data_IF_200487940927
#
_entry.id   IF_200487940927
#
_cell.length_a   1.000
_cell.length_b   1.000
_cell.length_c   1.000
_cell.angle_alpha   90.00
_cell.angle_beta   90.00
_cell.angle_gamma   90.00
#
_symmetry.space_group_name_H-M   'P 1'
#
loop_
_entity.id
_entity.type
_entity.pdbx_description
1 polymer ?
#
# COMPACT_ATOMS: atom_id res chain seq x y z
N UNK A 1 -40.50 13.43 -22.82
CA UNK A 1 -39.31 13.58 -22.68
C UNK A 1 -38.12 13.53 -21.34
N UNK A 2 -39.15 12.22 -20.79
CA UNK A 2 -38.46 12.16 -19.16
C UNK A 2 -37.45 10.90 -18.61
N UNK A 3 -37.59 9.96 -20.63
CA UNK A 3 -37.15 8.92 -20.18
C UNK A 3 -35.46 9.68 -20.30
N UNK A 4 -34.97 9.97 -20.84
CA UNK A 4 -33.83 10.88 -21.55
C UNK A 4 -33.20 10.86 -20.07
N UNK A 5 -33.84 11.89 -19.08
CA UNK A 5 -32.86 11.71 -17.68
C UNK A 5 -32.81 10.59 -16.61
N UNK A 6 -33.50 9.89 -17.13
CA UNK A 6 -33.66 8.99 -15.79
C UNK A 6 -32.80 7.55 -16.16
N UNK A 7 -31.98 7.90 -17.71
CA UNK A 7 -30.53 6.94 -17.62
C UNK A 7 -28.97 7.31 -17.04
N UNK A 8 -29.16 8.73 -16.80
CA UNK A 8 -28.09 9.57 -16.50
C UNK A 8 -27.85 9.40 -14.81
N UNK A 9 -28.48 8.78 -14.28
CA UNK A 9 -29.18 8.58 -12.39
C UNK A 9 -28.04 7.47 -11.88
N UNK A 10 -28.75 6.57 -12.81
CA UNK A 10 -27.99 4.99 -12.65
C UNK A 10 -26.31 4.84 -12.29
N UNK A 11 -25.65 5.42 -13.34
CA UNK A 11 -24.17 5.21 -13.13
C UNK A 11 -22.92 5.80 -12.52
N UNK A 12 -23.23 6.77 -11.39
CA UNK A 12 -21.98 7.09 -10.90
C UNK A 12 -21.21 6.41 -10.17
N UNK A 13 -21.93 5.29 -9.22
CA UNK A 13 -21.41 4.12 -8.43
C UNK A 13 -20.68 3.47 -9.36
N UNK A 14 -21.16 2.87 -10.69
CA UNK A 14 -20.29 2.37 -11.28
C UNK A 14 -18.65 2.53 -11.97
N UNK A 15 -18.71 3.71 -11.91
CA UNK A 15 -17.81 4.50 -13.21
C UNK A 15 -16.25 4.46 -12.20
N UNK A 16 -16.04 4.62 -11.42
CA UNK A 16 -14.76 4.58 -10.34
C UNK A 16 -14.37 2.41 -9.44
N UNK A 17 -15.39 1.72 -9.75
CA UNK A 17 -15.29 0.53 -9.10
C UNK A 17 -14.48 -0.15 -9.50
N UNK A 18 -14.30 0.02 -10.86
CA UNK A 18 -13.13 -1.07 -11.41
C UNK A 18 -11.53 -0.37 -10.92
N UNK A 19 -11.52 1.08 -11.29
CA UNK A 19 -10.49 1.77 -10.60
C UNK A 19 -9.87 1.68 -9.27
N UNK A 20 -10.94 1.55 -8.46
CA UNK A 20 -10.72 1.08 -6.80
C UNK A 20 -10.33 0.08 -6.68
N UNK A 21 -11.17 -0.56 -7.38
CA UNK A 21 -11.06 -2.37 -6.92
C UNK A 21 -9.30 -2.35 -7.43
N UNK A 22 -9.03 -2.15 -8.50
CA UNK A 22 -7.52 -2.82 -9.15
C UNK A 22 -6.12 -1.86 -7.41
N UNK A 23 -6.56 -0.10 -7.07
CA UNK A 23 -6.10 0.05 -5.47
C UNK A 23 -5.87 -0.58 -4.51
N UNK A 24 -7.50 -1.36 -4.36
CA UNK A 24 -7.84 -2.33 -3.05
C UNK A 24 -6.98 -4.18 -3.29
N UNK A 25 -6.85 -4.39 -4.51
CA UNK A 25 -6.09 -5.09 -4.75
C UNK A 25 -4.81 -5.16 -4.72
N UNK A 26 -4.02 -3.98 -5.52
CA UNK A 26 -2.91 -3.65 -4.85
C UNK A 26 -2.48 -3.45 -4.00
N UNK A 27 -3.76 -2.61 -2.67
CA UNK A 27 -3.09 -2.75 -1.30
C UNK A 27 -3.29 -4.21 -0.66
N UNK A 28 -4.13 -5.21 -1.13
CA UNK A 28 -3.89 -6.62 -0.45
C UNK A 28 -2.52 -7.02 -0.85
N UNK A 29 -2.31 -7.11 -1.89
CA UNK A 29 -1.02 -7.23 -2.86
C UNK A 29 0.06 -6.89 -1.55
N UNK A 30 0.53 -5.88 -1.42
CA UNK A 30 1.30 -5.14 -1.39
C UNK A 30 1.58 -5.53 0.35
N UNK A 31 0.33 -5.81 0.82
CA UNK A 31 -0.15 -5.82 2.48
C UNK A 31 0.31 -7.22 2.84
N UNK A 32 -0.03 -8.29 1.73
CA UNK A 32 0.25 -9.35 2.22
C UNK A 32 1.61 -9.91 1.84
N UNK A 33 2.30 -9.38 0.90
CA UNK A 33 3.86 -8.95 0.88
C UNK A 33 4.92 -8.43 2.49
N UNK A 34 3.95 -7.41 3.03
CA UNK A 34 4.43 -7.42 4.21
C UNK A 34 3.91 -8.16 5.39
N UNK A 35 3.27 -8.65 5.28
CA UNK A 35 2.81 -10.07 6.44
C UNK A 35 3.68 -10.89 6.33
N UNK A 36 3.57 -11.44 4.83
CA UNK A 36 4.65 -12.66 4.83
C UNK A 36 6.03 -12.37 5.35
N UNK A 37 6.79 -11.22 5.13
CA UNK A 37 7.61 -10.41 5.79
C UNK A 37 7.83 -10.47 7.09
N UNK A 38 6.60 -10.46 7.74
CA UNK A 38 6.69 -10.05 9.47
C UNK A 38 6.64 -11.29 9.58
N UNK A 39 5.88 -12.54 8.97
CA UNK A 39 5.76 -14.19 9.50
C UNK A 39 6.62 -15.28 9.09
N UNK A 40 7.14 -14.96 7.88
CA UNK A 40 7.96 -15.62 7.83
C UNK A 40 9.73 -14.92 7.64
N UNK A 41 9.89 -14.01 6.98
CA UNK A 41 10.94 -14.04 6.93
C UNK A 41 11.83 -13.29 7.80
N UNK A 42 10.91 -12.26 9.09
CA UNK A 42 11.73 -12.04 10.08
C UNK A 42 11.92 -13.28 11.27
N UNK A 43 11.87 -14.19 11.59
CA UNK A 43 11.76 -15.18 12.35
C UNK A 43 12.79 -16.02 12.14
N UNK A 44 13.02 -16.26 10.06
CA UNK A 44 14.14 -16.67 9.82
C UNK A 44 15.44 -15.44 10.04
N UNK A 45 15.47 -14.57 9.92
CA UNK A 45 16.60 -13.69 9.73
C UNK A 45 16.98 -13.31 11.16
N UNK A 46 16.11 -13.85 12.09
CA UNK A 46 16.60 -13.79 13.70
C UNK A 46 17.61 -15.12 14.22
N UNK A 47 17.72 -16.22 13.40
CA UNK A 47 18.62 -16.70 13.29
C UNK A 47 19.74 -17.26 12.51
N UNK A 48 20.00 -15.69 11.92
CA UNK A 48 21.32 -15.81 10.91
C UNK A 48 21.89 -14.88 11.53
N UNK A 49 23.60 -14.88 11.25
CA UNK A 49 24.89 -14.19 11.65
C UNK A 49 24.98 -12.91 10.79
N UNK A 50 25.05 -11.87 11.37
CA UNK A 50 25.50 -10.72 10.65
C UNK A 50 25.80 -10.86 9.28
N UNK A 51 25.48 -9.79 8.49
CA UNK A 51 25.89 -10.42 6.84
C UNK A 51 25.59 -11.14 6.08
N UNK A 52 24.38 -11.85 6.26
CA UNK A 52 23.50 -13.05 5.80
C UNK A 52 22.64 -12.73 4.43
N UNK A 53 22.54 -11.24 4.69
CA UNK A 53 22.03 -10.81 3.23
C UNK A 53 22.51 -10.09 2.40
N UNK A 54 23.38 -10.56 1.87
CA UNK A 54 24.14 -9.23 0.59
C UNK A 54 23.25 -9.41 -0.53
N UNK A 55 22.28 -10.28 -0.95
CA UNK A 55 21.69 -10.01 -2.09
C UNK A 55 20.38 -9.51 -2.18
N UNK A 56 19.92 -8.65 -1.44
CA UNK A 56 18.54 -8.37 -1.42
C UNK A 56 17.58 -7.51 -2.86
N UNK A 57 19.12 -6.93 -4.00
CA UNK A 57 18.90 -6.70 -5.29
C UNK A 57 19.52 -7.48 -6.21
N UNK A 58 20.07 -8.86 -5.90
CA UNK A 58 20.30 -9.50 -7.37
C UNK A 58 19.01 -10.10 -7.49
N UNK A 59 19.34 -10.47 -9.33
CA UNK A 59 18.42 -11.09 -9.95
C UNK A 59 17.35 -12.17 -9.64
N UNK A 60 16.69 -12.20 -9.11
CA UNK A 60 15.73 -13.24 -8.35
C UNK A 60 15.08 -12.31 -6.87
N UNK A 61 15.71 -11.30 -6.68
CA UNK A 61 15.06 -10.81 -5.12
C UNK A 61 14.12 -10.92 -5.40
N UNK A 62 13.02 -10.86 -4.44
CA UNK A 62 11.44 -10.44 -3.66
C UNK A 62 11.45 -9.03 -4.08
N UNK A 63 12.35 -8.03 -3.78
CA UNK A 63 12.51 -6.58 -4.38
C UNK A 63 12.05 -6.11 -5.91
N UNK A 64 12.64 -7.17 -7.05
CA UNK A 64 12.04 -7.10 -8.43
C UNK A 64 10.59 -7.17 -8.21
N UNK A 65 9.73 -7.97 -7.78
CA UNK A 65 8.10 -8.77 -7.70
C UNK A 65 7.09 -7.33 -6.89
N UNK A 66 8.03 -6.71 -5.71
CA UNK A 66 7.38 -5.83 -5.26
C UNK A 66 7.41 -4.32 -5.10
N UNK A 67 8.37 -4.13 -6.16
CA UNK A 67 8.57 -2.27 -6.34
C UNK A 67 7.63 -2.16 -7.84
N UNK A 68 7.47 -2.79 -8.70
CA UNK A 68 6.92 -2.18 -9.61
C UNK A 68 5.15 -2.40 -9.21
N UNK A 69 5.11 -3.11 -7.84
CA UNK A 69 3.88 -2.93 -7.40
C UNK A 69 3.29 -2.03 -6.68
N UNK A 70 4.26 -1.41 -5.59
CA UNK A 70 4.19 0.04 -4.84
C UNK A 70 4.00 0.76 -6.05
N UNK A 71 5.05 1.03 -7.09
CA UNK A 71 5.03 2.32 -7.84
C UNK A 71 3.32 2.15 -8.96
N UNK A 72 3.00 1.08 -8.76
CA UNK A 72 1.67 0.83 -9.77
C UNK A 72 0.35 1.54 -8.68
N UNK A 73 0.69 0.99 -7.38
CA UNK A 73 -0.43 1.50 -5.93
C UNK A 73 -0.30 2.97 -6.42
N UNK A 74 0.93 3.22 -5.92
CA UNK A 74 1.15 5.03 -5.87
C UNK A 74 0.31 5.87 -7.12
N UNK A 75 0.66 5.63 -8.53
CA UNK A 75 0.07 5.74 -9.74
C UNK A 75 -1.12 5.85 -9.85
N UNK A 76 -1.94 4.57 -9.18
CA UNK A 76 -3.70 4.26 -9.46
C UNK A 76 -4.40 5.20 -8.36
N UNK A 77 -3.55 5.42 -7.08
CA UNK A 77 -4.01 6.02 -6.04
C UNK A 77 -4.24 7.61 -6.73
N UNK A 78 -3.00 8.13 -6.90
CA UNK A 78 -3.25 9.53 -7.18
C UNK A 78 -4.04 9.89 -8.61
N UNK A 79 -3.77 9.12 -9.77
CA UNK A 79 -4.79 9.11 -10.72
C UNK A 79 -6.39 8.68 -10.68
N UNK A 80 -7.13 8.19 -9.37
CA UNK A 80 -7.86 8.19 -8.91
C UNK A 80 -8.29 9.51 -8.25
N UNK A 81 -7.47 10.37 -7.43
CA UNK A 81 -7.73 11.51 -6.95
C UNK A 81 -7.80 12.91 -8.08
N UNK A 82 -7.00 12.49 -8.79
CA UNK A 82 -7.44 13.64 -10.20
C UNK A 82 -8.35 13.37 -10.65
N UNK A 83 -8.96 12.09 -11.10
CA UNK A 83 -10.28 11.34 -11.93
C UNK A 83 -11.29 12.43 -10.86
N UNK A 84 -11.58 11.79 -9.23
CA UNK A 84 -12.22 12.56 -8.34
C UNK A 84 -12.81 14.00 -8.59
N UNK A 85 -11.76 14.26 -7.90
CA UNK A 85 -11.64 15.60 -8.22
C UNK A 85 -12.15 16.80 -9.24
N UNK A 86 -11.95 15.90 -10.83
CA UNK A 86 -12.46 16.59 -11.91
C UNK A 86 -13.97 15.98 -11.62
N UNK A 87 -14.98 15.51 -10.73
CA UNK A 87 -15.84 14.39 -11.01
C UNK A 87 -16.73 16.03 -9.49
N UNK A 88 -17.84 16.52 -10.34
CA UNK A 88 -18.46 17.72 -9.30
C UNK A 88 -19.04 17.18 -8.20
N UNK A 89 -20.04 15.81 -8.86
CA UNK A 89 -20.61 14.70 -8.30
C UNK A 89 -20.81 13.84 -6.83
N UNK A 90 -19.03 14.01 -6.89
CA UNK A 90 -18.49 13.31 -5.97
C UNK A 90 -17.60 13.89 -4.47
N UNK A 91 -17.47 13.55 -3.07
CA UNK A 91 -16.64 14.13 -2.60
C UNK A 91 -14.91 13.55 -2.55
N UNK A 92 -13.97 14.53 -2.64
CA UNK A 92 -12.29 13.58 -2.98
C UNK A 92 -12.00 13.48 -2.12
N UNK A 93 -12.55 13.69 -0.44
CA UNK A 93 -11.61 14.38 0.67
C UNK A 93 -11.17 12.10 1.01
N UNK A 94 -12.39 11.33 1.06
CA UNK A 94 -11.81 10.54 1.38
C UNK A 94 -10.94 9.31 0.69
N UNK A 95 -10.98 9.61 -0.93
CA UNK A 95 -9.92 9.29 -1.74
C UNK A 95 -8.73 10.11 -1.43
N UNK A 96 -8.37 11.51 -1.44
CA UNK A 96 -7.11 12.00 -0.87
C UNK A 96 -6.75 11.73 0.25
N UNK A 97 -7.47 11.32 1.28
CA UNK A 97 -6.91 10.45 2.78
C UNK A 97 -6.31 9.43 2.13
N UNK A 98 -7.43 8.70 1.69
CA UNK A 98 -6.54 7.16 1.25
C UNK A 98 -5.26 7.38 0.43
N UNK A 99 -5.08 7.81 -0.85
CA UNK A 99 -3.89 8.01 -1.07
C UNK A 99 -2.72 8.87 -0.46
N UNK A 100 -3.18 9.67 0.23
CA UNK A 100 -1.95 10.00 1.29
C UNK A 100 -1.59 8.88 2.53
N UNK A 101 -2.52 8.16 2.74
CA UNK A 101 -2.09 7.24 3.61
C UNK A 101 -1.29 6.29 2.65
N UNK A 102 -1.38 5.84 1.68
CA UNK A 102 -0.77 5.07 0.73
C UNK A 102 0.55 5.49 0.81
N UNK A 103 0.52 7.17 0.01
CA UNK A 103 1.85 7.60 0.12
C UNK A 103 2.81 7.46 1.37
N UNK A 104 2.29 7.87 2.53
CA UNK A 104 3.34 7.92 3.92
C UNK A 104 3.49 6.69 3.93
N UNK A 105 2.89 5.26 3.57
CA UNK A 105 3.32 3.81 3.91
C UNK A 105 4.18 3.55 3.07
N UNK A 106 4.41 4.02 1.74
CA UNK A 106 5.43 3.65 0.66
C UNK A 106 6.62 4.87 0.89
N UNK A 107 6.48 5.91 1.16
CA UNK A 107 7.32 6.44 1.81
C UNK A 107 8.08 6.28 3.06
N UNK A 108 7.42 5.30 3.99
CA UNK A 108 7.98 4.78 4.92
C UNK A 108 9.18 3.59 5.03
N UNK A 109 8.52 2.82 3.62
CA UNK A 109 9.08 1.61 3.23
C UNK A 109 10.70 2.10 3.17
N UNK A 110 10.79 3.35 2.03
CA UNK A 110 11.72 3.92 1.54
C UNK A 110 13.00 3.91 2.58
N UNK A 111 11.92 4.77 3.41
CA UNK A 111 13.10 5.25 4.77
C UNK A 111 13.80 3.75 5.53
N UNK A 112 12.90 2.90 5.80
CA UNK A 112 13.16 1.70 6.42
C UNK A 112 14.24 1.09 5.66
N UNK A 113 14.03 0.79 4.09
CA UNK A 113 14.78 0.08 3.53
C UNK A 113 16.39 0.86 3.69
N UNK A 114 16.18 2.02 3.70
CA UNK A 114 17.87 3.20 3.79
C UNK A 114 18.27 2.93 5.27
N UNK A 115 17.37 2.74 5.96
CA UNK A 115 17.77 3.11 7.34
C UNK A 115 18.13 1.48 8.10
N UNK A 116 17.61 0.91 7.69
CA UNK A 116 17.76 -1.01 8.06
C UNK A 116 18.36 -1.85 7.29
N UNK A 117 18.34 -2.17 6.50
CA UNK A 117 18.93 -2.99 5.59
C UNK A 117 20.52 -3.04 5.05
N UNK A 118 21.39 -1.79 5.58
CA UNK A 118 22.61 -1.74 5.82
C UNK A 118 23.12 -2.45 6.61
N UNK A 119 22.59 -2.96 8.13
CA UNK A 119 22.55 -3.28 8.96
C UNK A 119 22.67 -5.18 8.72
N UNK A 120 21.70 -5.18 8.04
CA UNK A 120 21.49 -6.99 7.62
C UNK A 120 22.49 -7.43 6.63
N UNK A 121 23.36 -6.64 6.02
CA UNK A 121 23.90 -6.71 5.27
C UNK A 121 25.82 -6.46 5.33
N UNK A 122 25.73 -6.06 6.50
CA UNK A 122 27.16 -5.86 7.17
C UNK A 122 27.53 -6.97 8.13
N UNK A 123 28.39 -7.61 7.59
CA UNK A 123 29.20 -8.91 8.69
C UNK A 123 29.94 -8.12 9.42
N UNK A 124 30.44 -7.31 9.85
CA UNK A 124 30.76 -6.44 11.34
C UNK A 124 29.58 -5.62 11.84
N UNK A 125 28.61 -5.62 11.85
CA UNK A 125 27.46 -5.92 12.54
C UNK A 125 27.35 -6.29 13.83
N UNK A 126 27.43 -5.92 15.11
CA UNK A 126 27.08 -7.07 16.12
C UNK A 126 25.69 -7.84 15.65
N UNK A 127 25.34 -8.52 16.93
CA UNK A 127 24.29 -9.45 16.94
C UNK A 127 22.88 -8.28 17.36
N UNK A 128 23.35 -7.58 18.53
CA UNK A 128 22.64 -6.89 18.81
C UNK A 128 21.99 -5.92 17.90
N UNK A 129 22.56 -4.97 16.88
CA UNK A 129 22.38 -4.07 15.80
C UNK A 129 21.67 -4.52 14.61
N UNK A 130 21.66 -6.09 14.85
CA UNK A 130 20.95 -6.72 13.51
C UNK A 130 19.47 -6.85 14.48
N UNK A 131 19.33 -7.25 15.93
CA UNK A 131 18.28 -7.26 16.43
C UNK A 131 17.45 -5.91 16.83
N UNK A 132 18.00 -4.80 16.95
CA UNK A 132 17.26 -3.74 16.93
C UNK A 132 17.07 -3.48 15.30
N UNK A 133 17.38 -3.09 14.28
CA UNK A 133 17.28 -3.17 13.33
C UNK A 133 15.93 -3.74 12.80
N UNK A 134 15.84 -5.25 13.20
CA UNK A 134 14.29 -6.13 13.14
C UNK A 134 13.56 -5.69 14.12
N UNK A 135 13.62 -5.39 14.83
CA UNK A 135 12.68 -4.62 15.90
C UNK A 135 12.34 -3.50 15.17
N UNK A 136 13.07 -2.75 14.57
CA UNK A 136 12.65 -1.16 14.06
C UNK A 136 12.23 -1.78 12.26
N UNK A 137 12.36 -2.45 11.82
CA UNK A 137 11.69 -3.26 10.67
C UNK A 137 10.07 -3.68 11.37
N UNK A 138 10.01 -4.49 11.97
CA UNK A 138 8.61 -4.63 12.44
C UNK A 138 8.03 -4.07 12.96
N UNK A 139 8.27 -3.11 13.70
CA UNK A 139 7.60 -1.87 14.08
C UNK A 139 7.22 -1.01 13.22
N UNK A 140 8.31 -0.61 12.33
CA UNK A 140 7.35 0.03 10.77
C UNK A 140 6.72 -1.18 9.94
N UNK A 141 6.68 -2.02 10.16
CA UNK A 141 6.02 -3.02 8.73
C UNK A 141 4.48 -2.87 9.37
N UNK A 142 4.44 -2.73 10.96
CA UNK A 142 3.22 -3.14 11.64
C UNK A 142 2.17 -1.51 11.58
N UNK A 143 2.73 -0.17 11.30
CA UNK A 143 2.33 0.79 10.63
C UNK A 143 2.05 0.82 9.33
N UNK A 144 2.73 0.35 8.54
CA UNK A 144 3.04 0.32 7.46
C UNK A 144 1.33 -0.69 6.58
N UNK A 145 1.32 -1.44 7.41
CA UNK A 145 0.02 -2.41 7.58
C UNK A 145 -1.20 -1.49 8.27
N UNK A 146 -1.26 -0.99 9.37
CA UNK A 146 -2.26 -0.16 9.57
C UNK A 146 -2.59 0.99 8.60
N UNK A 147 -1.67 1.63 8.27
CA UNK A 147 -2.04 2.68 7.42
C UNK A 147 -2.59 2.04 6.33
N UNK A 148 -2.09 0.97 5.18
CA UNK A 148 -2.82 0.72 4.36
C UNK A 148 -4.25 -0.01 4.14
N UNK A 149 -4.02 -0.62 5.65
CA UNK A 149 -5.81 -0.81 6.39
C UNK A 149 -6.88 0.44 6.38
N UNK A 150 -5.97 0.98 7.01
CA UNK A 150 -6.91 2.31 6.92
C UNK A 150 -7.39 3.00 5.38
N UNK A 151 -6.44 3.01 5.24
CA UNK A 151 -6.61 3.51 3.40
C UNK A 151 -7.54 2.56 2.56
N UNK A 152 -7.53 1.42 2.71
CA UNK A 152 -8.89 0.17 2.21
C UNK A 152 -9.91 0.58 2.31
N UNK A 153 -10.15 0.66 3.83
CA UNK A 153 -11.67 0.67 4.67
C UNK A 153 -11.82 2.60 4.33
N UNK A 154 -11.30 3.25 4.10
CA UNK A 154 -11.32 5.01 3.61
C UNK A 154 -12.39 5.07 2.26
N UNK A 155 -11.51 3.77 1.21
CA UNK A 155 -12.01 3.58 -0.03
C UNK A 155 -13.69 2.82 -0.09
N UNK A 156 -13.13 1.46 0.54
CA UNK A 156 -14.45 0.66 1.06
C UNK A 156 -15.88 1.68 1.37
N UNK A 157 -15.70 2.70 2.30
CA UNK A 157 -16.57 3.33 2.96
C UNK A 157 -16.70 4.74 1.72
N UNK A 158 -16.10 4.69 1.21
CA UNK A 158 -16.29 5.90 0.01
C UNK A 158 -17.23 5.45 -1.10
N UNK A 159 -16.64 3.82 -1.34
CA UNK A 159 -17.81 3.12 -2.72
C UNK A 159 -18.89 2.76 -1.68
N UNK A 160 -19.32 3.02 -0.60
CA UNK A 160 -20.59 2.51 0.01
C UNK A 160 -21.37 3.82 0.24
N UNK A 161 -20.54 5.04 0.54
CA UNK A 161 -21.37 6.33 0.41
C UNK A 161 -21.68 6.71 -0.96
N UNK A 162 -21.72 5.83 -1.99
CA UNK A 162 -21.92 6.59 -3.09
C UNK A 162 -23.86 6.43 -3.02
N UNK A 163 -24.71 7.33 -3.73
CA UNK A 163 -25.62 7.41 -3.29
C UNK A 163 -26.57 6.48 -4.83
N UNK A 164 -27.53 5.95 -3.89
CA UNK A 164 -27.57 4.31 -5.07
C UNK A 164 -28.99 5.47 -5.82
N UNK A 165 -28.78 4.99 -7.01
CA UNK A 165 -29.56 5.79 -8.15
C UNK A 165 -31.35 5.12 -7.69
N UNK A 166 -32.34 6.08 -7.48
CA UNK A 166 -33.27 5.28 -7.65
C UNK A 166 -34.09 5.27 -5.62
N UNK A 167 -33.81 5.74 -4.83
CA UNK A 167 -34.46 5.69 -3.68
C UNK A 167 -34.21 6.99 -2.94
#
# INVERSE_FOLDING_TARGET
MDSVRQLAIGAPARRYRAHVGAVLVLIAWWGFGNLYEAIVVVPWLWRLPPGSLPGEFQPGSPVFYFVPTGVALLALAWTLVIRVYRDPYRPGRAVLGASALITIAAAGTGILVSAVNPTFRDPAASVSDVHTAIVMWEAGNAVRLALAAAAAVSLLRWQASAPVPGR
#
